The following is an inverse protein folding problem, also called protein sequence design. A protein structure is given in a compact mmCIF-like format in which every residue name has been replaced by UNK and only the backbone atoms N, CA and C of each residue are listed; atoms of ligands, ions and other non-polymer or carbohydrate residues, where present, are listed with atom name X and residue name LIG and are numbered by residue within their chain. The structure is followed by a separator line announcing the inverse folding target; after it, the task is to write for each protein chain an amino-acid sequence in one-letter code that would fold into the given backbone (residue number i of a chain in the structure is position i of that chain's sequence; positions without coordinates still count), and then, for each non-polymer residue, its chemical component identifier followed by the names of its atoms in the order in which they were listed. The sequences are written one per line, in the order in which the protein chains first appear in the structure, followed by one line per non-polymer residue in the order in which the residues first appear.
data_IF_576839519764
#
_entry.id   IF_576839519764
#
_cell.length_a   1.000
_cell.length_b   1.000
_cell.length_c   1.000
_cell.angle_alpha   90.00
_cell.angle_beta   90.00
_cell.angle_gamma   90.00
#
_symmetry.space_group_name_H-M   'P 1'
#
loop_
_entity.id
_entity.type
_entity.pdbx_description
1 polymer ?
#
# COMPACT_ATOMS: atom_id res chain seq x y z
N UNK A 1 -14.31 6.56 27.70
CA UNK A 1 -13.01 7.65 27.21
C UNK A 1 -11.56 6.00 26.16
N UNK A 2 -11.80 4.82 26.69
CA UNK A 2 -11.26 3.76 25.48
C UNK A 2 -11.04 4.15 24.18
N UNK A 3 -12.41 4.29 23.31
CA UNK A 3 -12.97 4.10 22.43
C UNK A 3 -12.87 5.45 21.18
N UNK A 4 -12.78 6.80 21.91
CA UNK A 4 -12.16 7.72 21.39
C UNK A 4 -10.59 7.80 21.22
N UNK A 5 -10.01 7.47 21.77
CA UNK A 5 -8.71 7.29 21.86
C UNK A 5 -8.09 6.38 21.04
N UNK A 6 -8.81 4.92 20.54
CA UNK A 6 -8.70 4.00 19.34
C UNK A 6 -8.98 4.89 17.97
N UNK A 7 -10.16 5.33 18.12
CA UNK A 7 -10.18 6.72 16.67
C UNK A 7 -9.13 7.13 16.34
N UNK A 8 -8.91 7.89 17.33
CA UNK A 8 -7.55 9.04 17.03
C UNK A 8 -6.74 8.63 17.09
N UNK A 9 -6.20 7.40 17.39
CA UNK A 9 -4.94 6.66 17.00
C UNK A 9 -5.17 5.83 15.71
N UNK A 10 -6.16 5.69 15.35
CA UNK A 10 -6.48 5.18 13.83
C UNK A 10 -6.42 6.03 13.03
N UNK A 11 -7.05 7.11 13.02
CA UNK A 11 -6.69 8.38 12.38
C UNK A 11 -5.06 9.12 12.32
N UNK A 12 -4.55 8.88 13.40
CA UNK A 12 -3.23 9.43 13.21
C UNK A 12 -2.12 8.45 12.79
N UNK A 13 -2.81 7.15 12.65
CA UNK A 13 -1.70 6.10 11.80
C UNK A 13 -2.18 6.64 10.32
N UNK A 14 -3.22 6.07 9.90
CA UNK A 14 -3.93 6.47 8.48
C UNK A 14 -3.30 7.95 8.22
N UNK A 15 -3.12 8.99 8.95
CA UNK A 15 -2.43 10.14 8.34
C UNK A 15 -0.95 10.53 8.02
N UNK A 16 -0.23 9.31 8.93
CA UNK A 16 1.18 9.03 9.02
C UNK A 16 1.32 8.29 8.02
N UNK A 17 0.66 7.39 8.03
CA UNK A 17 0.89 6.32 6.67
C UNK A 17 1.02 7.05 5.06
N UNK A 18 -0.15 7.58 5.25
CA UNK A 18 -0.07 8.66 3.99
C UNK A 18 0.62 9.47 3.82
N UNK A 19 1.03 10.28 4.26
CA UNK A 19 2.39 11.40 4.65
C UNK A 19 3.37 10.42 4.09
N UNK A 20 4.05 9.20 4.80
CA UNK A 20 5.14 8.83 4.65
C UNK A 20 5.18 8.06 2.98
N UNK A 21 4.12 7.72 2.71
CA UNK A 21 3.80 7.01 0.97
C UNK A 21 3.91 8.34 0.29
N UNK A 22 3.47 9.41 0.85
CA UNK A 22 3.70 10.35 -0.51
C UNK A 22 5.09 11.24 -0.35
N UNK A 23 5.27 11.27 0.59
CA UNK A 23 7.38 11.49 1.08
C UNK A 23 8.12 10.42 0.44
N UNK A 24 8.01 9.00 0.20
CA UNK A 24 8.44 8.00 -0.67
C UNK A 24 8.24 7.73 -2.14
N UNK A 25 6.94 8.17 -2.19
CA UNK A 25 6.64 8.41 -3.56
C UNK A 25 7.04 9.39 -4.10
N UNK A 26 8.12 10.56 -3.78
CA UNK A 26 8.48 11.04 -4.21
C UNK A 26 10.16 11.49 -4.26
N UNK A 27 10.72 9.99 -4.23
CA UNK A 27 11.84 9.82 -3.95
C UNK A 27 12.12 9.03 -4.84
N UNK A 28 12.91 9.13 -6.12
CA UNK A 28 12.91 8.34 -7.38
C UNK A 28 13.72 7.01 -7.08
N UNK A 29 14.70 7.09 -6.16
CA UNK A 29 15.37 6.01 -5.93
C UNK A 29 14.82 4.64 -5.05
N UNK A 30 13.61 5.17 -4.16
CA UNK A 30 12.92 4.44 -3.12
C UNK A 30 11.75 3.86 -4.52
N UNK A 31 11.45 4.40 -5.34
CA UNK A 31 10.31 3.74 -5.89
C UNK A 31 11.41 2.77 -6.69
N UNK A 32 12.44 2.96 -7.51
CA UNK A 32 13.35 2.34 -8.44
C UNK A 32 13.57 1.09 -7.83
N UNK A 33 13.81 1.16 -6.31
CA UNK A 33 14.65 -0.13 -4.98
C UNK A 33 13.29 -0.79 -5.18
N UNK A 34 12.29 -0.21 -4.85
CA UNK A 34 10.35 -1.12 -4.66
C UNK A 34 10.19 -1.69 -5.51
N UNK A 35 10.34 -1.08 -6.75
CA UNK A 35 10.48 -2.01 -8.27
C UNK A 35 11.21 -3.17 -8.45
N UNK A 36 12.61 -2.99 -8.65
CA UNK A 36 13.69 -4.18 -8.33
C UNK A 36 13.36 -5.26 -7.12
N UNK A 37 12.93 -4.67 -6.23
CA UNK A 37 12.56 -6.21 -5.12
C UNK A 37 11.45 -6.47 -5.96
N UNK A 38 10.57 -6.24 -6.01
CA UNK A 38 9.11 -6.63 -7.07
C UNK A 38 9.31 -7.57 -7.73
N UNK A 39 10.52 -7.20 -8.82
CA UNK A 39 10.92 -7.87 -10.00
C UNK A 39 11.76 -8.90 -9.68
N UNK A 40 12.72 -9.05 -8.68
CA UNK A 40 13.43 -10.23 -8.17
C UNK A 40 12.66 -11.12 -7.52
N UNK A 41 11.31 -11.17 -7.45
CA UNK A 41 10.22 -12.00 -6.75
C UNK A 41 8.84 -11.96 -7.18
N UNK A 42 8.96 -12.02 -8.19
CA UNK A 42 7.37 -11.73 -8.81
C UNK A 42 6.57 -12.42 -8.53
N UNK A 43 6.22 -13.94 -8.42
CA UNK A 43 4.91 -14.79 -8.38
C UNK A 43 5.43 -14.09 -6.05
N UNK A 44 6.18 -14.41 -5.41
CA UNK A 44 6.26 -13.63 -4.01
C UNK A 44 5.68 -12.27 -3.73
N UNK A 45 5.88 -11.25 -4.57
CA UNK A 45 5.41 -9.97 -4.49
C UNK A 45 3.53 -10.09 -5.32
N UNK A 46 3.35 -10.58 -6.19
CA UNK A 46 1.98 -10.73 -6.29
C UNK A 46 1.14 -11.33 -4.97
N UNK A 47 2.07 -12.40 -4.57
CA UNK A 47 1.08 -13.34 -3.25
C UNK A 47 0.80 -12.51 -2.44
N UNK A 48 1.91 -11.78 -1.83
CA UNK A 48 1.68 -10.56 -0.79
C UNK A 48 0.76 -9.39 -1.51
N UNK A 49 1.16 -9.05 -2.50
CA UNK A 49 0.04 -7.53 -3.06
C UNK A 49 -1.68 -8.64 -2.79
N UNK A 50 -1.61 -10.02 -3.53
CA UNK A 50 -3.15 -10.33 -3.70
C UNK A 50 -3.84 -10.42 -1.86
N UNK A 51 -2.63 -11.22 -1.01
CA UNK A 51 -2.87 -11.69 0.52
C UNK A 51 -3.55 -9.83 1.03
N UNK A 52 -3.05 -9.00 1.24
CA UNK A 52 -3.08 -7.43 1.45
C UNK A 52 -3.97 -7.11 0.91
N UNK A 53 -4.51 -7.39 -0.26
CA UNK A 53 -5.87 -6.66 -0.77
C UNK A 53 -6.76 -7.78 -0.02
N UNK A 54 -6.65 -9.06 -0.05
CA UNK A 54 -7.89 -10.05 0.74
C UNK A 54 -7.82 -9.67 2.53
N UNK A 55 -7.19 -9.59 2.80
CA UNK A 55 -6.58 -9.28 4.52
C UNK A 55 -7.29 -7.91 4.63
N UNK A 56 -7.23 -6.89 4.08
CA UNK A 56 -8.00 -5.52 4.21
C UNK A 56 -8.93 -5.68 3.42
N UNK A 57 -9.55 -6.33 2.45
CA UNK A 57 -10.93 -6.33 2.19
C UNK A 57 -11.93 -7.01 3.41
N UNK A 58 -11.23 -7.80 4.04
CA UNK A 58 -11.98 -8.64 5.37
C UNK A 58 -12.24 -7.22 6.63
N UNK A 59 -11.30 -6.87 6.71
CA UNK A 59 -11.03 -5.57 7.76
C UNK A 59 -12.09 -4.47 7.66
N UNK A 60 -12.17 -4.53 5.98
CA UNK A 60 -13.24 -3.40 5.88
C UNK A 60 -14.92 -3.92 5.96
N UNK A 61 -14.98 -4.94 5.59
CA UNK A 61 -16.46 -5.50 5.75
C UNK A 61 -16.86 -6.01 7.37
N UNK A 62 -15.62 -6.17 7.75
CA UNK A 62 -15.81 -6.40 9.19
C UNK A 62 -16.22 -4.97 10.05
N UNK A 63 -15.20 -4.04 9.79
CA UNK A 63 -15.29 -2.63 10.19
C UNK A 63 -16.81 -2.25 9.53
N UNK A 64 -17.15 -2.64 8.49
CA UNK A 64 -18.43 -1.86 8.27
C UNK A 64 -19.63 -2.65 8.98
N UNK A 65 -19.33 -3.88 9.51
CA UNK A 65 -20.45 -5.02 10.17
C UNK A 65 -20.63 -4.03 11.42
N UNK A 66 -19.22 -3.65 12.09
CA UNK A 66 -19.51 -2.94 13.34
C UNK A 66 -19.95 -1.66 13.27
N UNK A 67 -19.69 -0.83 12.63
CA UNK A 67 -20.71 0.04 12.29
C UNK A 67 -21.91 -0.38 12.45
N UNK A 68 -22.74 -0.82 11.60
CA UNK A 68 -24.14 -1.27 11.56
C UNK A 68 -25.01 -1.90 12.39
N UNK A 69 -23.91 -2.94 13.38
CA UNK A 69 -24.32 -3.06 14.51
C UNK A 69 -24.25 -2.30 15.83
N UNK A 70 -23.65 -0.92 15.84
CA UNK A 70 -24.17 -0.41 16.95
C UNK A 70 -22.73 0.26 17.56
N UNK A 71 -21.55 -0.52 17.16
CA UNK A 71 -20.31 -0.62 17.91
C UNK A 71 -19.22 0.46 16.61
N UNK A 72 -20.19 1.98 16.54
CA UNK A 72 -19.76 2.59 15.69
C UNK A 72 -17.86 3.31 16.01
N UNK A 73 -17.21 3.26 17.29
CA UNK A 73 -16.22 3.26 17.33
C UNK A 73 -15.37 2.18 16.76
N UNK A 74 -15.67 1.20 16.87
CA UNK A 74 -14.59 -0.21 16.60
C UNK A 74 -14.73 -0.24 15.11
N UNK A 75 -15.89 -0.37 14.97
CA UNK A 75 -15.96 -0.28 12.99
C UNK A 75 -15.35 1.32 12.41
N UNK A 76 -15.61 2.48 12.99
CA UNK A 76 -14.93 2.99 11.84
C UNK A 76 -13.47 3.12 12.18
N UNK A 77 -12.77 3.03 13.82
CA UNK A 77 -11.44 2.25 13.29
C UNK A 77 -10.90 1.12 12.28
N UNK A 78 -11.67 0.17 12.61
CA UNK A 78 -11.24 -0.99 11.25
C UNK A 78 -11.50 -0.31 10.21
N UNK A 79 -12.24 0.85 9.53
CA UNK A 79 -12.44 1.39 8.11
C UNK A 79 -11.28 1.80 7.89
N UNK A 80 -10.69 2.73 9.34
CA UNK A 80 -9.47 3.72 9.07
C UNK A 80 -8.04 2.81 8.79
N UNK A 81 -8.23 1.37 9.43
CA UNK A 81 -6.95 0.70 8.80
C UNK A 81 -6.78 -0.24 7.83
N UNK A 82 -8.24 -0.72 7.59
CA UNK A 82 -8.77 -0.65 5.82
C UNK A 82 -8.34 0.17 5.20
N UNK A 83 -8.32 1.55 4.93
CA UNK A 83 -8.53 2.46 4.33
C UNK A 83 -6.40 2.44 4.32
N UNK A 84 -6.02 2.87 5.18
CA UNK A 84 -4.41 2.42 5.38
C UNK A 84 -3.74 1.59 4.49
N UNK A 85 -4.49 0.01 4.59
CA UNK A 85 -4.10 -1.54 4.08
C UNK A 85 -4.12 -0.99 2.33
N UNK A 86 -5.31 -0.42 1.67
CA UNK A 86 -5.73 -0.20 0.67
C UNK A 86 -4.86 0.59 -0.12
N UNK A 87 -4.23 1.92 1.04
CA UNK A 87 -3.39 2.80 -0.17
C UNK A 87 -2.20 2.00 -0.07
N UNK A 88 -1.90 0.98 0.77
CA UNK A 88 -0.77 0.49 0.69
C UNK A 88 -0.60 -0.52 -0.84
N UNK A 89 -1.60 -1.15 -0.86
CA UNK A 89 -2.15 -2.38 -2.31
C UNK A 89 -1.68 -1.02 -3.31
N UNK A 90 -2.47 0.04 -3.36
CA UNK A 90 -2.40 0.77 -4.62
C UNK A 90 -1.56 1.68 -5.04
N UNK A 91 -0.61 1.76 -3.83
CA UNK A 91 1.11 2.39 -4.15
C UNK A 91 1.90 0.74 -4.70
N UNK A 92 1.32 -0.51 -4.27
CA UNK A 92 1.94 -1.54 -4.80
C UNK A 92 2.02 -1.77 -6.31
N UNK A 93 0.18 -1.59 -6.33
CA UNK A 93 0.30 -1.87 -7.73
C UNK A 93 0.78 -0.27 -8.76
N UNK A 94 0.66 0.65 -8.46
CA UNK A 94 1.32 1.62 -9.00
C UNK A 94 2.63 1.62 -9.39
N UNK A 95 3.54 1.58 -8.63
CA UNK A 95 4.76 0.90 -8.57
C UNK A 95 4.87 0.08 -9.81
N UNK A 96 4.06 -1.06 -10.03
CA UNK A 96 4.44 -2.33 -11.13
C UNK A 96 3.66 -1.75 -12.24
N UNK A 97 2.94 -0.52 -12.62
CA UNK A 97 2.36 -0.28 -13.87
C UNK A 97 3.47 0.79 -14.01
N UNK A 98 4.55 1.24 -13.59
CA UNK A 98 5.53 1.95 -13.80
C UNK A 98 6.53 1.44 -15.23
N UNK A 99 6.40 2.31 -16.26
CA UNK A 99 7.39 1.46 -17.41
C UNK A 99 8.79 1.36 -17.08
N UNK A 100 9.47 0.26 -17.75
CA UNK A 100 10.46 0.13 -17.66
C UNK A 100 11.21 0.79 -18.00
N UNK A 101 12.90 0.92 -17.46
CA UNK A 101 13.96 2.12 -17.87
C UNK A 101 14.01 0.72 -18.77
N UNK A 102 14.13 1.49 -20.11
CA UNK A 102 14.56 0.26 -21.27
C UNK A 102 16.56 0.05 -20.53
N UNK A 103 16.65 -0.58 -20.94
CA UNK A 103 18.44 -0.49 -20.60
C UNK A 103 18.69 0.03 -21.55
N UNK A 104 19.60 1.09 -21.46
CA UNK A 104 20.25 2.18 -22.76
C UNK A 104 21.14 1.14 -23.57
N UNK A 105 20.18 0.87 -24.50
CA UNK A 105 21.17 0.19 -25.67
C UNK A 105 22.56 0.09 -25.67
N UNK A 106 23.20 -0.76 -25.29
CA UNK A 106 24.73 -0.99 -25.14
C UNK A 106 24.99 -0.85 -26.67
N UNK A 107 24.88 0.52 -27.38
CA UNK A 107 25.70 0.98 -28.68
C UNK A 107 26.88 0.46 -28.57
N UNK A 108 27.46 -0.75 -28.34
CA UNK A 108 28.77 -1.60 -28.77
C UNK A 108 28.41 -1.42 -29.83
N UNK A 109 28.91 -0.01 -30.57
CA UNK A 109 29.20 0.06 -31.85
C UNK A 109 30.60 -1.21 -32.55
N UNK A 110 29.78 -2.15 -32.56
CA UNK A 110 30.66 -3.11 -33.59
C UNK A 110 30.92 -2.15 -35.35
N UNK A 111 31.99 -1.09 -35.22
CA UNK A 111 32.77 -1.03 -35.96
C UNK A 111 33.61 -1.62 -36.39
N UNK A 112 34.11 -2.18 -37.92
CA UNK A 112 34.17 -3.13 -38.58
C UNK A 112 35.84 -3.18 -38.43
#
# INVERSE_FOLDING_TARGET
MAGTGLLAASIAVLLGTVAIVLWRVRNPAWVRDARLAQNASPVSSLLMLAFGAVVTTLVLVLGVFWVTTGHGVVGWAMVGLAATGLSHVWVGVWIRRQPLPQPRATRTRRDP
#
